data_IF_271181523012
#
_entry.id   IF_271181523012
#
_cell.length_a   1.000
_cell.length_b   1.000
_cell.length_c   1.000
_cell.angle_alpha   90.00
_cell.angle_beta   90.00
_cell.angle_gamma   90.00
#
_symmetry.space_group_name_H-M   'P 1'
#
loop_
_entity.id
_entity.type
_entity.pdbx_description
1 polymer ?
#
# COMPACT_ATOMS: atom_id res chain seq x y z
N UNK A 1 8.54 -10.51 -7.99
CA UNK A 1 9.36 -11.87 -8.06
C UNK A 1 10.44 -11.41 -6.56
N UNK A 2 11.29 -10.66 -6.49
CA UNK A 2 12.72 -10.49 -6.07
C UNK A 2 12.48 -10.44 -4.64
N UNK A 3 11.25 -9.89 -3.77
CA UNK A 3 11.41 -10.60 -1.85
C UNK A 3 10.82 -12.09 -2.02
N UNK A 4 10.12 -12.91 -2.66
CA UNK A 4 10.03 -13.88 -2.66
C UNK A 4 11.27 -14.66 -2.37
N UNK A 5 12.05 -14.73 -3.46
CA UNK A 5 13.46 -15.20 -3.70
C UNK A 5 14.36 -15.10 -2.84
N UNK A 6 14.41 -13.64 -2.50
CA UNK A 6 15.56 -13.45 -1.15
C UNK A 6 14.88 -13.78 0.06
N UNK A 7 13.61 -14.05 0.05
CA UNK A 7 12.75 -14.39 1.33
C UNK A 7 13.20 -16.04 1.36
N UNK A 8 13.18 -17.19 0.46
CA UNK A 8 14.15 -18.36 0.17
C UNK A 8 15.15 -18.12 0.77
N UNK A 9 16.27 -17.80 0.32
CA UNK A 9 17.57 -17.93 0.72
C UNK A 9 17.94 -17.59 2.18
N UNK A 10 17.05 -16.58 2.78
CA UNK A 10 17.47 -16.08 4.04
C UNK A 10 16.90 -16.52 5.04
N UNK A 11 15.48 -17.06 4.98
CA UNK A 11 14.52 -17.84 5.96
C UNK A 11 15.38 -19.24 6.23
N UNK A 12 16.23 -20.23 5.56
CA UNK A 12 16.76 -21.14 6.49
C UNK A 12 17.69 -20.21 7.34
N UNK A 13 18.40 -19.73 7.05
CA UNK A 13 19.48 -19.22 8.05
C UNK A 13 18.98 -18.33 9.22
N UNK A 14 17.69 -17.58 8.70
CA UNK A 14 16.48 -17.06 10.62
C UNK A 14 16.37 -18.33 11.11
N UNK A 15 15.97 -19.40 10.67
CA UNK A 15 15.33 -20.98 11.39
C UNK A 15 16.50 -21.17 12.32
N UNK A 16 17.52 -21.53 11.21
CA UNK A 16 19.05 -22.20 12.35
C UNK A 16 19.15 -21.53 13.60
N UNK A 17 19.39 -19.78 13.13
CA UNK A 17 19.47 -18.68 14.59
C UNK A 17 18.43 -18.89 15.01
N UNK A 18 17.93 -19.60 15.45
CA UNK A 18 16.02 -19.39 16.30
C UNK A 18 15.39 -18.03 16.08
N UNK A 19 15.78 -17.17 15.34
CA UNK A 19 15.30 -15.75 15.36
C UNK A 19 16.05 -14.95 14.05
N UNK A 20 14.57 -14.46 13.86
CA UNK A 20 14.57 -13.12 12.82
C UNK A 20 13.44 -12.20 12.22
N UNK A 21 13.22 -11.26 11.97
CA UNK A 21 12.45 -10.71 11.28
C UNK A 21 12.37 -10.03 9.94
N UNK A 22 11.22 -10.40 8.76
CA UNK A 22 11.35 -10.14 7.83
C UNK A 22 10.22 -8.97 7.55
N UNK A 23 10.80 -7.50 7.21
CA UNK A 23 9.96 -6.11 6.93
C UNK A 23 9.37 -6.11 5.70
N UNK A 24 8.50 -6.30 5.00
CA UNK A 24 8.67 -6.07 3.62
C UNK A 24 7.54 -4.50 3.18
N UNK A 25 8.27 -4.16 2.16
CA UNK A 25 7.29 -2.78 1.86
C UNK A 25 6.24 -3.09 0.54
N UNK A 26 5.45 -3.39 1.14
CA UNK A 26 3.88 -3.38 0.07
C UNK A 26 3.83 -1.55 -0.47
N UNK A 27 2.39 -2.06 -0.34
CA UNK A 27 1.34 -0.73 -0.87
C UNK A 27 -0.15 -0.56 -0.53
N UNK A 28 -0.86 0.17 -0.10
CA UNK A 28 -2.17 0.37 -0.01
C UNK A 28 -3.04 -0.17 -1.55
N UNK A 29 -2.35 -0.15 -2.65
CA UNK A 29 -2.95 -0.75 -3.81
C UNK A 29 -2.81 -2.15 -3.89
N UNK A 30 -2.36 -2.77 -2.40
CA UNK A 30 -2.46 -4.12 -2.13
C UNK A 30 -3.19 -4.48 -1.45
N UNK A 31 -4.25 -3.69 -1.23
CA UNK A 31 -4.90 -3.62 -0.14
C UNK A 31 -6.62 -3.62 -0.91
N UNK A 32 -6.77 -2.52 -1.47
CA UNK A 32 -7.41 -1.98 -2.36
C UNK A 32 -7.67 -1.78 -3.65
N UNK A 33 -8.80 -1.65 -4.15
CA UNK A 33 -7.91 -1.48 -6.12
C UNK A 33 -7.88 0.28 -6.21
N UNK A 34 -6.81 0.30 -7.21
CA UNK A 34 -5.89 1.27 -7.69
C UNK A 34 -6.45 1.23 -8.96
N UNK A 35 -7.83 1.75 -9.42
CA UNK A 35 -7.79 2.31 -10.74
C UNK A 35 -6.67 3.13 -11.90
N UNK A 36 -6.57 2.22 -12.55
CA UNK A 36 -5.15 2.90 -13.54
C UNK A 36 -3.71 2.03 -13.06
N UNK A 37 -3.72 1.72 -12.42
CA UNK A 37 -2.61 0.85 -11.37
C UNK A 37 -2.80 -1.10 -11.94
N UNK A 38 -3.53 -1.43 -12.48
CA UNK A 38 -4.30 -2.70 -12.31
C UNK A 38 -2.96 -4.02 -12.12
N UNK A 39 -2.02 -3.87 -12.90
CA UNK A 39 -0.58 -4.67 -13.03
C UNK A 39 0.31 -4.30 -11.28
N UNK A 40 0.39 -3.12 -11.33
CA UNK A 40 0.45 -2.86 -9.78
C UNK A 40 -0.13 -3.28 -8.22
N UNK A 41 -1.07 -3.02 -8.70
CA UNK A 41 -1.94 -3.96 -7.59
C UNK A 41 -2.01 -5.00 -7.76
N UNK A 42 -1.88 -5.68 -8.75
CA UNK A 42 -1.62 -7.35 -8.88
C UNK A 42 -0.12 -7.77 -8.16
N UNK A 43 0.05 -7.49 -8.66
CA UNK A 43 1.49 -7.57 -7.65
C UNK A 43 1.81 -7.13 -6.74
N UNK A 44 1.54 -5.78 -5.66
CA UNK A 44 0.95 -5.80 -4.43
C UNK A 44 0.37 -6.52 -3.81
N UNK A 45 -0.90 -7.21 -4.14
CA UNK A 45 -1.88 -8.14 -3.58
C UNK A 45 -1.21 -9.62 -3.32
N UNK A 46 -0.25 -9.95 -4.50
CA UNK A 46 0.43 -11.69 -4.29
C UNK A 46 1.41 -11.28 -3.30
N UNK A 47 2.21 -10.16 -3.17
CA UNK A 47 3.22 -9.74 -1.86
C UNK A 47 2.15 -10.11 -0.76
N UNK A 48 0.81 -9.15 -0.26
CA UNK A 48 0.23 -9.56 0.76
C UNK A 48 0.26 -10.67 1.10
N UNK A 49 -0.65 -11.33 0.19
CA UNK A 49 -0.89 -12.96 0.18
C UNK A 49 0.26 -13.94 0.33
N UNK A 50 1.59 -13.85 -0.08
CA UNK A 50 2.61 -14.45 0.54
C UNK A 50 2.97 -14.50 1.37
N UNK A 51 2.98 -13.04 1.97
CA UNK A 51 4.12 -12.80 2.96
C UNK A 51 2.83 -12.97 4.49
N UNK A 52 1.84 -12.61 4.50
CA UNK A 52 0.86 -12.93 6.00
C UNK A 52 0.41 -14.71 5.85
N UNK A 53 1.19 -15.05 4.56
CA UNK A 53 0.42 -16.81 4.55
C UNK A 53 2.14 -17.44 5.25
N UNK A 54 2.99 -16.99 4.54
CA UNK A 54 4.53 -17.10 5.21
C UNK A 54 4.54 -17.14 6.60
N UNK A 55 4.07 -15.66 6.79
CA UNK A 55 4.24 -15.15 8.61
C UNK A 55 3.30 -16.40 9.20
N UNK A 56 2.51 -16.71 9.33
CA UNK A 56 1.53 -18.13 9.55
C UNK A 56 2.67 -19.32 9.76
N UNK A 57 2.88 -19.62 8.91
CA UNK A 57 4.05 -20.72 8.53
C UNK A 57 5.11 -21.00 9.34
N UNK A 58 5.33 -19.71 9.84
CA UNK A 58 6.76 -19.04 10.21
C UNK A 58 6.44 -19.09 11.95
N UNK A 59 5.07 -19.09 12.51
CA UNK A 59 4.91 -18.77 13.60
C UNK A 59 5.30 -19.40 15.04
N UNK A 60 5.98 -20.68 14.32
CA UNK A 60 7.05 -21.84 15.83
C UNK A 60 7.89 -21.21 15.82
N UNK A 61 8.86 -20.74 14.56
CA UNK A 61 9.76 -20.59 14.33
C UNK A 61 10.58 -19.54 15.23
N UNK A 62 9.94 -18.84 15.53
CA UNK A 62 10.46 -17.48 16.02
C UNK A 62 10.53 -16.46 15.21
N UNK A 63 9.90 -16.04 14.12
CA UNK A 63 10.36 -15.70 12.97
C UNK A 63 9.61 -14.78 12.81
N UNK A 64 9.97 -12.75 12.55
CA UNK A 64 8.61 -12.21 12.50
C UNK A 64 8.45 -11.93 11.16
N UNK A 65 7.04 -11.46 10.67
CA UNK A 65 6.75 -10.93 9.43
C UNK A 65 6.20 -9.70 9.71
N UNK A 66 6.09 -8.68 9.18
CA UNK A 66 5.58 -7.27 9.45
C UNK A 66 5.39 -7.15 7.80
N UNK A 67 4.46 -6.69 6.81
CA UNK A 67 4.11 -6.07 6.03
C UNK A 67 3.50 -4.33 6.27
N UNK A 68 4.22 -3.56 5.54
CA UNK A 68 4.19 -2.01 4.91
C UNK A 68 3.30 -2.21 3.88
N UNK A 69 2.09 -1.48 4.15
CA UNK A 69 1.46 -0.95 3.08
C UNK A 69 1.40 0.48 3.11
N UNK A 70 1.79 1.47 2.50
CA UNK A 70 2.92 2.63 2.18
C UNK A 70 1.28 3.23 1.16
N UNK A 71 0.55 4.44 1.84
CA UNK A 71 0.56 5.09 0.50
C UNK A 71 0.78 6.28 0.08
N UNK A 72 -0.03 7.35 -0.75
CA UNK A 72 0.90 8.11 -1.39
C UNK A 72 2.04 8.67 -0.60
N UNK A 73 3.02 9.15 -0.84
CA UNK A 73 4.61 9.01 -0.22
C UNK A 73 5.40 10.01 -0.99
N UNK A 74 6.01 10.97 -0.39
CA UNK A 74 6.87 12.18 -1.19
C UNK A 74 7.81 11.84 -0.97
N UNK A 75 8.15 11.27 -2.41
CA UNK A 75 10.22 10.83 -2.71
C UNK A 75 10.48 11.86 -3.99
N UNK A 76 11.76 11.53 -3.81
CA UNK A 76 12.16 12.64 -5.09
C UNK A 76 12.56 11.44 -6.31
N UNK A 77 11.73 10.69 -7.04
CA UNK A 77 11.24 10.12 -7.84
C UNK A 77 10.80 10.78 -8.85
N UNK A 78 12.16 11.63 -9.63
CA UNK A 78 11.37 12.51 -10.96
C UNK A 78 10.74 11.43 -11.99
N UNK A 79 9.80 11.38 -12.15
CA UNK A 79 9.20 10.64 -13.63
C UNK A 79 8.30 11.50 -14.00
N UNK A 80 8.76 12.41 -14.48
CA UNK A 80 7.81 13.16 -15.88
C UNK A 80 6.68 13.68 -16.19
N UNK A 81 5.45 13.25 -15.20
CA UNK A 81 4.36 14.18 -15.30
C UNK A 81 3.94 15.22 -14.40
N UNK A 82 3.91 16.27 -14.68
CA UNK A 82 3.63 17.78 -14.41
C UNK A 82 2.53 17.94 -13.95
N UNK A 83 2.35 19.07 -12.63
CA UNK A 83 1.50 19.95 -12.48
C UNK A 83 0.15 19.08 -11.78
N UNK A 84 -0.35 17.60 -11.91
CA UNK A 84 -1.38 17.31 -10.78
C UNK A 84 -1.01 16.67 -9.22
N UNK A 85 -0.08 16.98 -8.70
CA UNK A 85 0.80 16.11 -7.81
C UNK A 85 0.23 17.26 -6.72
N UNK A 86 -0.03 18.42 -6.67
CA UNK A 86 -0.66 19.22 -5.73
C UNK A 86 -1.56 19.14 -4.72
N UNK A 87 -2.47 18.28 -5.24
CA UNK A 87 -3.92 18.03 -4.82
C UNK A 87 -3.47 16.59 -3.72
N UNK A 88 -2.79 15.58 -3.90
CA UNK A 88 -2.49 14.76 -2.57
C UNK A 88 -2.12 15.03 -1.62
N UNK A 89 -2.39 15.16 -0.37
CA UNK A 89 -1.16 15.32 1.16
C UNK A 89 -0.43 13.90 0.83
N UNK A 90 1.06 13.77 0.73
CA UNK A 90 2.01 12.82 0.59
C UNK A 90 2.76 12.80 1.96
N UNK A 91 3.06 11.85 2.18
CA UNK A 91 3.45 11.74 4.00
C UNK A 91 5.00 11.71 3.21
N UNK A 92 6.21 12.37 3.92
CA UNK A 92 7.07 12.94 3.70
C UNK A 92 8.25 11.37 3.59
N UNK A 93 8.82 11.21 3.25
CA UNK A 93 9.99 10.22 3.00
C UNK A 93 10.64 9.38 4.44
N UNK A 94 10.97 10.42 5.21
CA UNK A 94 11.64 10.00 6.70
C UNK A 94 10.42 10.13 7.39
N UNK A 95 9.12 10.42 7.17
CA UNK A 95 7.94 9.82 8.19
C UNK A 95 7.60 8.75 8.03
N UNK A 96 7.47 8.20 6.83
CA UNK A 96 7.44 6.98 6.10
C UNK A 96 8.21 5.62 6.92
N UNK A 97 9.54 6.17 7.05
CA UNK A 97 10.41 5.04 7.36
C UNK A 97 10.73 4.81 9.00
N UNK A 98 10.52 6.22 9.73
CA UNK A 98 10.55 6.23 10.75
C UNK A 98 8.96 5.39 11.33
N UNK A 99 7.65 5.72 10.61
CA UNK A 99 6.96 4.41 11.19
C UNK A 99 7.08 2.58 10.72
N UNK A 100 7.79 2.63 9.69
CA UNK A 100 8.31 1.51 9.43
C UNK A 100 9.25 1.08 10.62
N UNK A 101 10.14 1.48 10.98
CA UNK A 101 11.27 0.97 11.88
C UNK A 101 10.09 0.91 13.02
N UNK A 102 8.98 2.27 13.50
CA UNK A 102 8.41 1.73 14.48
C UNK A 102 6.92 0.71 14.96
N UNK A 103 6.55 0.42 13.23
CA UNK A 103 6.18 -0.89 13.54
C UNK A 103 6.95 -2.27 13.43
N UNK A 104 8.32 -2.39 12.68
CA UNK A 104 9.16 -3.15 12.90
C UNK A 104 9.26 -3.60 14.28
N UNK A 105 9.78 -2.57 14.89
CA UNK A 105 10.45 -2.57 16.57
C UNK A 105 8.91 -3.01 17.23
N UNK A 106 8.46 -2.96 17.16
CA UNK A 106 7.05 -3.58 17.89
C UNK A 106 6.12 -4.89 16.86
N UNK A 107 6.81 -5.02 16.66
CA UNK A 107 6.39 -6.48 15.44
C UNK A 107 5.03 -6.88 15.45
N UNK A 108 4.62 -5.55 14.90
CA UNK A 108 3.41 -5.10 14.06
C UNK A 108 3.37 -6.10 13.41
N UNK A 109 2.36 -7.34 12.79
CA UNK A 109 2.19 -7.90 11.71
C UNK A 109 1.74 -7.18 10.34
N UNK A 110 0.98 -6.19 10.32
CA UNK A 110 0.67 -5.42 9.15
C UNK A 110 0.84 -3.78 9.72
N UNK A 111 0.91 -3.33 9.01
CA UNK A 111 1.04 -1.77 8.78
C UNK A 111 0.78 -0.65 8.18
N UNK A 112 -0.32 0.06 8.26
CA UNK A 112 -0.86 0.96 7.10
C UNK A 112 -0.55 2.58 7.03
N UNK A 113 0.64 3.18 6.41
CA UNK A 113 1.15 4.49 6.35
C UNK A 113 0.34 5.18 5.82
N UNK A 114 -0.30 6.17 5.95
CA UNK A 114 -0.34 7.42 5.44
C UNK A 114 -1.30 8.54 5.93
N UNK A 115 -1.40 10.03 5.57
CA UNK A 115 -1.98 11.11 6.50
C UNK A 115 -3.34 10.58 6.56
N UNK A 116 -3.91 11.01 8.04
CA UNK A 116 -5.50 11.49 7.74
C UNK A 116 -5.88 12.73 7.05
N UNK A 117 -7.47 12.46 6.22
CA UNK A 117 -8.33 11.20 6.56
C UNK A 117 -7.94 10.42 5.42
N UNK A 118 -7.07 10.33 4.47
CA UNK A 118 -6.84 9.35 3.84
C UNK A 118 -6.97 7.91 4.30
N UNK A 119 -6.06 7.63 5.32
CA UNK A 119 -5.91 6.39 6.13
C UNK A 119 -7.12 5.57 6.79
N UNK A 120 -8.34 6.71 7.01
CA UNK A 120 -9.51 6.50 7.70
C UNK A 120 -10.29 6.00 6.67
N UNK A 121 -10.36 6.57 5.36
CA UNK A 121 -11.06 6.00 4.08
C UNK A 121 -10.56 4.40 3.43
N UNK A 122 -9.42 4.21 3.81
CA UNK A 122 -8.62 3.21 2.95
C UNK A 122 -9.50 1.90 3.79
N UNK A 123 -9.73 2.41 5.40
CA UNK A 123 -10.12 1.42 6.57
C UNK A 123 -10.98 1.44 5.89
N UNK A 124 -12.12 2.13 5.18
CA UNK A 124 -13.59 2.28 5.47
C UNK A 124 -14.11 1.40 3.73
N UNK A 125 -12.68 1.43 3.26
CA UNK A 125 -12.78 0.86 1.72
C UNK A 125 -12.69 -0.49 1.74
N UNK A 126 -11.33 -0.66 2.48
CA UNK A 126 -11.66 -2.69 3.27
C UNK A 126 -12.50 -3.13 4.12
N UNK A 127 -13.17 -2.44 4.78
CA UNK A 127 -14.15 -2.96 5.26
C UNK A 127 -15.89 -3.35 5.32
N UNK A 128 -16.14 -2.41 4.00
CA UNK A 128 -16.78 -1.68 3.57
C UNK A 128 -16.96 -1.76 1.51
N UNK A 129 -16.81 -2.86 1.79
CA UNK A 129 -16.49 -3.04 -0.01
C UNK A 129 -17.65 -2.71 -0.73
N UNK A 130 -18.60 -2.80 -0.17
CA UNK A 130 -19.77 -2.78 -1.57
C UNK A 130 -20.04 -1.27 -2.08
N UNK A 131 -19.64 -0.18 -0.70
CA UNK A 131 -19.52 0.77 -1.03
C UNK A 131 -18.47 1.18 -1.07
N UNK A 132 -17.36 0.93 -1.33
CA UNK A 132 -16.42 1.14 -1.82
C UNK A 132 -16.15 0.96 -3.45
N UNK A 133 -16.29 -0.40 -3.66
CA UNK A 133 -16.91 -0.54 -5.10
C UNK A 133 -17.72 0.35 -6.35
N UNK A 134 -18.87 0.95 -5.01
CA UNK A 134 -20.02 1.05 -5.43
C UNK A 134 -18.96 2.94 -5.96
N UNK A 135 -18.44 3.58 -5.49
CA UNK A 135 -17.59 4.52 -5.29
C UNK A 135 -16.63 4.22 -6.10
N UNK A 136 -15.79 3.60 -6.42
CA UNK A 136 -14.64 3.24 -7.26
C UNK A 136 -15.08 2.82 -8.75
N UNK A 137 -16.22 2.45 -8.79
CA UNK A 137 -16.64 2.24 -9.94
C UNK A 137 -17.39 3.42 -10.64
N UNK A 138 -17.82 4.50 -10.04
CA UNK A 138 -17.96 5.94 -10.52
C UNK A 138 -16.84 6.77 -10.99
N UNK A 139 -15.61 6.38 -9.96
CA UNK A 139 -14.43 7.45 -10.13
C UNK A 139 -13.57 6.80 -11.21
N UNK A 140 -13.76 5.21 -11.29
CA UNK A 140 -12.78 4.43 -11.90
C UNK A 140 -12.20 5.08 -13.55
N UNK A 141 -13.65 5.10 -14.11
CA UNK A 141 -13.71 5.82 -15.48
C UNK A 141 -12.74 6.85 -15.44
N UNK A 142 -12.99 7.55 -14.53
CA UNK A 142 -12.84 9.04 -14.55
C UNK A 142 -11.41 8.96 -14.80
N UNK A 143 -10.64 8.30 -13.83
CA UNK A 143 -8.89 7.79 -13.23
C UNK A 143 -8.26 7.80 -15.02
N UNK A 144 -8.67 6.59 -15.19
CA UNK A 144 -8.37 6.17 -16.77
C UNK A 144 -8.29 7.26 -18.12
N UNK A 145 -9.23 7.94 -17.92
CA UNK A 145 -9.05 8.96 -19.06
C UNK A 145 -8.28 10.39 -18.61
N UNK A 146 -8.10 10.40 -17.28
CA UNK A 146 -7.22 11.20 -16.66
C UNK A 146 -5.59 11.39 -16.40
N UNK A 147 -5.08 9.60 -17.27
CA UNK A 147 -4.06 9.68 -17.41
C UNK A 147 -3.37 8.85 -15.76
N UNK A 148 -4.17 8.68 -14.72
CA UNK A 148 -3.70 8.07 -13.85
C UNK A 148 -3.24 9.00 -12.83
N UNK A 149 -3.44 10.37 -12.93
CA UNK A 149 -2.80 11.56 -12.28
C UNK A 149 -3.17 12.11 -10.58
N UNK A 150 -4.60 11.34 -10.51
CA UNK A 150 -5.04 11.22 -9.48
C UNK A 150 -5.59 10.59 -8.79
N UNK A 151 -4.97 9.69 -7.52
CA UNK A 151 -5.45 8.40 -6.91
C UNK A 151 -6.12 8.65 -5.80
N UNK A 152 -6.32 10.12 -5.33
CA UNK A 152 -6.80 10.05 -3.75
C UNK A 152 -7.28 11.35 -3.58
N UNK A 153 -7.85 12.26 -4.68
CA UNK A 153 -8.20 13.40 -4.41
C UNK A 153 -9.63 13.38 -4.26
N UNK A 154 -10.16 13.87 -2.85
CA UNK A 154 -11.67 14.21 -2.74
C UNK A 154 -12.30 14.83 -3.82
N UNK A 155 -11.68 15.61 -4.68
CA UNK A 155 -12.55 16.26 -5.70
C UNK A 155 -12.68 15.41 -6.83
N UNK A 156 -12.66 14.67 -6.69
CA UNK A 156 -12.97 13.53 -7.82
C UNK A 156 -14.62 13.08 -7.84
N UNK A 157 -15.15 13.22 -5.83
CA UNK A 157 -16.36 12.97 -6.05
C UNK A 157 -17.61 14.26 -5.76
N UNK A 158 -16.75 15.19 -6.11
CA UNK A 158 -17.61 16.36 -5.70
C UNK A 158 -17.31 17.31 -7.26
N UNK A 159 -16.65 16.99 -8.05
CA UNK A 159 -16.71 18.40 -9.25
C UNK A 159 -18.14 18.21 -9.91
N UNK A 160 -18.79 19.30 -9.24
CA UNK A 160 -20.35 19.74 -9.88
C UNK A 160 -20.18 19.85 -11.26
N UNK A 161 -20.78 19.30 -12.23
CA UNK A 161 -20.99 19.60 -13.61
C UNK A 161 -21.22 21.10 -13.62
N UNK A 162 -20.47 21.83 -14.74
CA UNK A 162 -21.15 23.20 -14.78
C UNK A 162 -21.13 22.61 -15.98
N UNK A 163 -22.63 23.22 -16.50
CA UNK A 163 -23.19 23.21 -17.43
C UNK A 163 -22.64 24.30 -18.16
N UNK A 164 -22.38 24.38 -19.47
CA UNK A 164 -22.79 25.00 -20.72
C UNK A 164 -22.78 24.35 -21.86
#
# INVERSE_FOLDING_TARGET
>A
MGPIHLTRFLVPSMIKRGKGHLVLVSSVAGKIPSPAQTVYSASKHAVNGYFHSLRAELADKNIKVTVVCPGPIDTDLKSGTSRAQNLERRLPAYRCAELIIVAATHGLKEAWISYHPILLLLYVAQYLPSVAYAVIDKVGPKRVHSDGQQAYSASLLFRRKKQT
#
